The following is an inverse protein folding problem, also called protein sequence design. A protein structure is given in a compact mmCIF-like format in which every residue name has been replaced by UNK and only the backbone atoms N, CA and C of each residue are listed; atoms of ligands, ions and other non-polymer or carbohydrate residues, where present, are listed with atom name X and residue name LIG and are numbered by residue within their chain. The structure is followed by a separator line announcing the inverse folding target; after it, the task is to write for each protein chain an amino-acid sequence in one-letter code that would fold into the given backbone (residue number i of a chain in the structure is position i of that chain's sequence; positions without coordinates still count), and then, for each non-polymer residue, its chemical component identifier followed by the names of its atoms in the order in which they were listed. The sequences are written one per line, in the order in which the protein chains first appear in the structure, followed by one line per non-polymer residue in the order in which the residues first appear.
data_IF_525085386619
#
_entry.id   IF_525085386619
#
_cell.length_a   1.000
_cell.length_b   1.000
_cell.length_c   1.000
_cell.angle_alpha   90.00
_cell.angle_beta   90.00
_cell.angle_gamma   90.00
#
_symmetry.space_group_name_H-M   'P 1'
#
loop_
_entity.id
_entity.type
_entity.pdbx_description
1 polymer ?
#
# COMPACT_ATOMS: atom_id res chain seq x y z
N UNK A 1 13.61 29.12 30.30
CA UNK A 1 12.11 28.60 29.50
C UNK A 1 12.73 28.92 28.24
N UNK A 2 13.38 28.02 27.74
CA UNK A 2 13.71 28.33 26.27
C UNK A 2 11.90 27.60 25.80
N UNK A 3 11.65 28.60 24.50
CA UNK A 3 10.43 28.08 23.68
C UNK A 3 11.28 27.25 22.66
N UNK A 4 10.81 25.75 22.32
CA UNK A 4 10.81 24.90 21.38
C UNK A 4 10.23 26.04 20.14
N UNK A 5 11.44 25.71 19.09
CA UNK A 5 10.79 25.98 17.80
C UNK A 5 10.05 24.85 17.76
N UNK A 6 9.19 25.16 16.85
CA UNK A 6 8.22 24.24 16.29
C UNK A 6 8.96 23.96 14.57
N UNK A 7 9.31 22.57 14.52
CA UNK A 7 10.23 22.16 13.23
C UNK A 7 9.08 22.84 12.04
N UNK A 8 9.14 23.81 11.34
CA UNK A 8 8.54 24.06 10.11
C UNK A 8 8.77 23.46 8.70
N UNK A 9 9.37 22.52 9.10
CA UNK A 9 9.72 21.68 7.80
C UNK A 9 8.57 20.84 7.28
N UNK A 10 7.81 21.00 6.32
CA UNK A 10 7.02 20.13 6.00
C UNK A 10 7.17 18.56 5.54
N UNK A 11 6.77 17.30 6.37
CA UNK A 11 7.45 15.92 6.64
C UNK A 11 7.33 15.63 5.25
N UNK A 12 8.53 15.06 5.17
CA UNK A 12 8.25 14.07 3.46
C UNK A 12 7.34 12.74 3.86
N UNK A 13 6.35 12.47 3.35
CA UNK A 13 6.10 11.47 3.45
C UNK A 13 5.65 10.73 1.93
N UNK A 14 6.02 9.38 2.41
CA UNK A 14 5.94 7.97 1.49
C UNK A 14 4.38 7.19 1.61
N UNK A 15 3.89 7.34 0.13
CA UNK A 15 2.97 6.82 -0.29
C UNK A 15 3.24 5.15 -0.27
N UNK A 16 2.53 4.49 0.08
CA UNK A 16 2.62 2.94 0.04
C UNK A 16 1.49 2.32 -0.46
N UNK A 17 1.20 1.52 -1.49
CA UNK A 17 -0.17 0.87 -1.46
C UNK A 17 0.23 -0.57 -1.82
N UNK A 18 -0.53 -1.35 -2.57
CA UNK A 18 -0.06 -2.50 -2.59
C UNK A 18 -0.31 -3.58 -4.08
N UNK A 19 -0.06 -4.08 -5.32
CA UNK A 19 -0.29 -4.64 -6.42
C UNK A 19 -1.55 -4.78 -6.53
N UNK A 20 -2.62 -4.93 -5.96
CA UNK A 20 -4.29 -4.99 -5.88
C UNK A 20 -4.77 -3.69 -6.37
N UNK A 21 -3.99 -2.80 -6.20
CA UNK A 21 -3.90 -1.15 -6.83
C UNK A 21 -4.23 -1.21 -8.45
N UNK A 22 -3.63 -2.43 -8.82
CA UNK A 22 -3.19 -2.38 -10.37
C UNK A 22 -2.19 -1.30 -10.98
N UNK A 23 -1.87 -0.71 -10.14
CA UNK A 23 -0.36 0.48 -10.05
C UNK A 23 1.00 -0.79 -9.99
N UNK A 24 1.27 -0.65 -11.12
CA UNK A 24 3.09 -1.60 -11.58
C UNK A 24 3.95 -0.82 -10.90
N UNK A 25 4.92 -1.92 -10.28
CA UNK A 25 6.20 -1.13 -9.89
C UNK A 25 6.90 -0.25 -10.61
N UNK A 26 6.34 -0.34 -12.02
CA UNK A 26 7.39 0.93 -12.60
C UNK A 26 6.65 1.88 -12.80
N UNK A 27 4.90 2.01 -12.93
CA UNK A 27 4.47 3.09 -12.77
C UNK A 27 4.41 4.07 -11.30
N UNK A 28 4.42 3.22 -10.10
CA UNK A 28 4.17 3.53 -8.54
C UNK A 28 6.41 3.99 -8.67
N UNK A 29 7.39 3.82 -8.99
CA UNK A 29 8.58 4.40 -9.48
C UNK A 29 8.57 6.20 -9.93
N UNK A 30 7.57 5.82 -11.06
CA UNK A 30 7.27 7.39 -11.76
C UNK A 30 6.85 7.86 -11.06
N UNK A 31 5.43 8.31 -10.59
CA UNK A 31 4.64 8.79 -9.69
C UNK A 31 5.01 9.20 -8.14
N UNK A 32 6.17 8.23 -7.84
CA UNK A 32 6.53 8.52 -6.79
C UNK A 32 5.79 7.70 -5.29
N UNK A 33 4.92 7.05 -5.76
CA UNK A 33 4.41 5.87 -4.95
C UNK A 33 5.41 4.36 -4.75
N UNK A 34 5.15 3.86 -3.93
CA UNK A 34 5.66 2.74 -3.70
C UNK A 34 5.22 1.42 -3.15
N UNK A 35 4.73 0.61 -4.13
CA UNK A 35 4.13 -0.71 -4.86
C UNK A 35 4.71 -2.08 -3.99
N UNK A 36 3.79 -2.56 -2.77
CA UNK A 36 4.26 -3.47 -1.96
C UNK A 36 4.05 -4.58 -2.89
N UNK A 37 4.86 -5.72 -3.61
CA UNK A 37 4.43 -6.80 -4.11
C UNK A 37 3.82 -7.74 -3.58
N UNK A 38 2.49 -8.17 -3.75
CA UNK A 38 1.51 -9.31 -3.37
C UNK A 38 1.45 -11.03 -3.63
N UNK A 39 2.29 -11.33 -2.68
CA UNK A 39 2.21 -12.67 -3.17
C UNK A 39 0.94 -14.00 -4.35
N UNK A 40 1.08 -14.10 -5.23
CA UNK A 40 0.92 -15.54 -5.34
C UNK A 40 1.30 -17.08 -5.61
N UNK A 41 0.64 -17.92 -5.14
CA UNK A 41 1.26 -19.41 -5.67
C UNK A 41 0.84 -20.49 -7.09
N UNK A 42 1.58 -20.29 -7.65
CA UNK A 42 0.84 -21.66 -8.75
C UNK A 42 2.17 -22.84 -8.75
N UNK A 43 1.60 -24.24 -8.30
CA UNK A 43 1.65 -25.39 -8.16
C UNK A 43 2.74 -25.09 -6.94
N UNK A 44 2.26 -24.66 -6.10
CA UNK A 44 3.44 -24.30 -4.64
C UNK A 44 5.03 -23.41 -4.88
N UNK A 45 4.49 -22.90 -5.79
CA UNK A 45 5.88 -21.98 -6.35
C UNK A 45 5.43 -20.27 -5.96
N UNK A 46 5.91 -19.87 -5.43
CA UNK A 46 5.26 -18.33 -4.83
C UNK A 46 6.10 -17.54 -5.83
N UNK A 47 5.35 -16.66 -6.93
CA UNK A 47 5.23 -15.22 -7.82
C UNK A 47 5.09 -14.07 -7.13
N UNK A 48 5.29 -13.01 -8.08
CA UNK A 48 4.86 -11.64 -7.74
C UNK A 48 4.37 -11.22 -9.27
N UNK A 49 3.41 -10.35 -9.44
CA UNK A 49 2.95 -10.02 -10.87
C UNK A 49 3.95 -9.10 -11.23
N UNK A 50 4.53 -8.57 -12.24
CA UNK A 50 5.25 -8.09 -12.85
C UNK A 50 7.03 -8.11 -12.42
N UNK A 51 7.11 -9.20 -11.52
CA UNK A 51 8.71 -9.52 -11.13
C UNK A 51 9.09 -10.72 -11.95
N UNK A 52 8.50 -11.68 -11.34
CA UNK A 52 8.54 -13.32 -11.49
C UNK A 52 7.92 -13.82 -12.32
N UNK A 53 6.63 -13.03 -12.84
CA UNK A 53 5.41 -13.74 -14.12
C UNK A 53 4.96 -12.73 -14.14
N UNK A 54 4.82 -12.58 -15.79
CA UNK A 54 4.28 -11.55 -16.50
C UNK A 54 2.17 -12.14 -16.27
N UNK A 55 1.36 -10.76 -16.46
CA UNK A 55 -0.08 -11.31 -16.30
C UNK A 55 -0.01 -11.95 -17.88
N UNK A 56 0.59 -12.19 -19.30
CA UNK A 56 0.33 -13.54 -20.19
C UNK A 56 0.63 -14.76 -19.65
N UNK A 57 1.59 -15.09 -19.13
CA UNK A 57 2.35 -15.98 -18.02
C UNK A 57 1.29 -16.84 -17.16
N UNK A 58 0.49 -15.72 -16.53
CA UNK A 58 -0.33 -16.01 -15.83
C UNK A 58 -1.40 -16.59 -15.65
N UNK A 59 -1.94 -16.01 -17.35
CA UNK A 59 -3.43 -16.91 -17.85
C UNK A 59 -3.22 -17.80 -18.21
N UNK A 60 -1.90 -17.95 -19.36
CA UNK A 60 -1.30 -19.64 -19.59
C UNK A 60 -1.41 -20.57 -18.94
N UNK A 61 -0.85 -20.19 -17.52
CA UNK A 61 -0.73 -21.12 -16.32
C UNK A 61 -2.18 -21.82 -15.92
N UNK A 62 -2.85 -20.54 -15.55
CA UNK A 62 -4.78 -20.45 -15.38
C UNK A 62 -5.12 -21.39 -16.34
N UNK A 63 -5.38 -20.64 -17.90
CA UNK A 63 -5.72 -21.44 -18.62
C UNK A 63 -5.39 -23.44 -19.09
N UNK A 64 -4.30 -23.71 -18.08
CA UNK A 64 -3.64 -24.87 -18.32
C UNK A 64 -4.10 -25.52 -17.11
N UNK A 65 -5.03 -24.75 -16.21
CA UNK A 65 -5.45 -26.13 -15.01
C UNK A 65 -4.51 -25.98 -14.16
N UNK A 66 -3.37 -25.16 -14.05
CA UNK A 66 -2.44 -24.91 -12.88
C UNK A 66 -3.04 -24.73 -11.80
N UNK A 67 -2.90 -24.85 -10.32
CA UNK A 67 -3.32 -24.68 -9.28
C UNK A 67 -2.96 -23.37 -8.98
N UNK A 68 -3.56 -22.59 -8.23
CA UNK A 68 -3.63 -20.90 -8.39
C UNK A 68 -4.15 -20.88 -6.89
N UNK A 69 -3.24 -20.13 -5.99
CA UNK A 69 -3.55 -19.48 -4.51
C UNK A 69 -2.78 -18.19 -4.42
N UNK A 70 -3.54 -17.39 -3.38
CA UNK A 70 -3.63 -15.76 -3.28
C UNK A 70 -2.72 -15.88 -2.13
N UNK A 71 -1.60 -15.25 -1.73
CA UNK A 71 -1.32 -15.13 -0.01
C UNK A 71 -1.57 -13.50 0.60
N UNK A 72 -1.12 -13.29 1.57
CA UNK A 72 -1.14 -12.20 2.18
C UNK A 72 0.64 -12.19 2.14
N UNK A 73 1.08 -10.91 2.30
CA UNK A 73 2.41 -10.83 2.43
C UNK A 73 3.34 -11.22 3.23
N UNK A 74 4.23 -11.27 3.44
CA UNK A 74 4.68 -11.80 4.70
C UNK A 74 5.08 -10.60 5.61
N UNK A 75 5.49 -11.08 7.03
CA UNK A 75 5.67 -10.22 8.05
C UNK A 75 6.71 -9.16 7.77
N UNK A 76 8.15 -9.45 7.63
CA UNK A 76 9.26 -8.86 6.99
C UNK A 76 9.51 -8.31 5.27
N UNK A 77 8.54 -8.89 4.37
CA UNK A 77 7.98 -8.09 3.32
C UNK A 77 7.56 -6.80 3.32
N UNK A 78 6.74 -6.52 4.50
CA UNK A 78 6.18 -5.27 4.67
C UNK A 78 6.80 -3.99 5.75
N UNK A 79 7.23 -4.80 6.60
CA UNK A 79 8.18 -3.94 7.75
C UNK A 79 9.62 -3.63 6.85
N UNK A 80 10.62 -4.55 6.31
CA UNK A 80 11.37 -3.97 5.44
C UNK A 80 11.06 -3.02 4.75
N UNK A 81 10.33 -3.04 3.70
CA UNK A 81 9.80 -1.54 2.92
C UNK A 81 9.32 -0.80 3.85
N UNK A 82 8.66 -0.73 5.09
CA UNK A 82 8.80 0.66 6.15
C UNK A 82 10.01 0.97 6.26
N UNK A 83 10.95 0.42 7.12
CA UNK A 83 12.01 0.75 7.95
C UNK A 83 13.24 1.16 7.01
N UNK A 84 13.03 0.53 5.32
CA UNK A 84 13.86 1.20 4.31
C UNK A 84 13.44 2.79 3.97
N UNK A 85 12.01 2.98 3.47
CA UNK A 85 11.40 3.81 3.22
C UNK A 85 11.69 5.02 4.60
N UNK A 86 11.71 4.98 5.96
CA UNK A 86 11.60 5.20 6.76
C UNK A 86 13.04 6.13 7.41
N UNK A 87 14.21 5.77 6.70
CA UNK A 87 15.58 6.01 7.02
C UNK A 87 15.97 7.54 5.48
N UNK A 88 14.13 7.50 4.89
CA UNK A 88 14.28 8.75 3.87
C UNK A 88 13.16 9.41 3.90
N UNK A 89 12.31 9.50 4.89
CA UNK A 89 10.84 9.73 5.06
C UNK A 89 10.64 9.84 6.06
N UNK A 90 9.50 10.87 6.76
CA UNK A 90 9.48 11.31 8.04
C UNK A 90 8.64 10.37 8.61
N UNK A 91 7.10 10.20 7.64
CA UNK A 91 6.26 9.49 7.48
C UNK A 91 6.02 8.72 6.38
N UNK A 92 4.86 7.31 7.02
CA UNK A 92 4.09 6.49 5.95
C UNK A 92 2.80 6.78 5.58
N UNK A 93 2.18 6.81 4.59
CA UNK A 93 0.85 6.49 4.32
C UNK A 93 0.70 4.83 3.72
N UNK A 94 -0.03 3.74 4.10
CA UNK A 94 -0.15 2.71 3.40
C UNK A 94 -1.22 2.48 3.50
N UNK A 95 -1.48 1.96 2.18
CA UNK A 95 -3.23 2.20 1.35
C UNK A 95 -3.28 0.51 1.13
N UNK A 96 -3.69 -0.15 1.95
CA UNK A 96 -3.71 -2.28 1.74
C UNK A 96 -5.01 -2.17 0.85
N UNK A 97 -4.97 -2.95 0.42
CA UNK A 97 -6.40 -3.64 -0.19
C UNK A 97 -7.23 -3.83 0.79
N UNK A 98 -8.83 -3.72 0.56
CA UNK A 98 -9.72 -4.10 1.46
C UNK A 98 -9.79 -5.16 2.61
N UNK A 99 -10.03 -4.43 3.67
CA UNK A 99 -9.79 -5.98 4.65
C UNK A 99 -11.29 -6.64 5.11
N UNK A 100 -11.79 -6.33 4.06
CA UNK A 100 -13.12 -7.31 3.73
C UNK A 100 -12.82 -8.53 2.86
N UNK A 101 -11.66 -8.70 1.91
CA UNK A 101 -10.96 -8.92 0.80
C UNK A 101 -9.65 -9.87 1.71
N UNK A 102 -8.97 -9.74 2.18
CA UNK A 102 -7.68 -10.08 2.96
C UNK A 102 -7.72 -9.63 4.48
N UNK A 103 -7.02 -10.60 5.27
CA UNK A 103 -5.98 -10.31 6.28
C UNK A 103 -4.87 -9.10 6.61
N UNK A 104 -4.61 -8.92 5.09
CA UNK A 104 -3.06 -8.34 4.96
C UNK A 104 -3.44 -6.62 5.92
N UNK A 105 -4.55 -5.64 5.61
CA UNK A 105 -4.53 -4.98 6.06
C UNK A 105 -4.48 -4.80 7.92
N UNK A 106 -5.25 -5.60 8.28
CA UNK A 106 -5.25 -5.95 9.54
C UNK A 106 -3.94 -6.36 10.25
N UNK A 107 -2.80 -7.63 9.92
CA UNK A 107 -1.09 -7.94 9.51
C UNK A 107 -0.74 -6.06 9.70
N UNK A 108 -1.12 -5.24 8.70
CA UNK A 108 -0.36 -4.10 8.47
C UNK A 108 -0.59 -3.05 9.63
N UNK A 109 -1.56 -3.18 10.22
CA UNK A 109 -2.05 -2.23 11.21
C UNK A 109 -1.58 -2.35 12.88
N UNK A 110 -1.15 -4.15 12.72
CA UNK A 110 -0.90 -4.70 13.74
C UNK A 110 0.59 -4.34 13.85
N UNK A 111 1.63 -4.11 12.70
CA UNK A 111 3.18 -3.92 12.32
C UNK A 111 3.41 -2.59 13.18
N UNK A 112 2.15 -1.67 12.52
CA UNK A 112 2.65 -0.30 12.73
C UNK A 112 2.02 0.13 13.86
N UNK A 113 1.69 -0.22 14.98
CA UNK A 113 2.00 -0.37 16.08
C UNK A 113 3.36 0.08 16.70
N UNK A 114 4.41 -0.82 16.37
CA UNK A 114 5.92 -0.73 16.33
C UNK A 114 6.82 0.52 16.30
N UNK A 115 5.54 1.28 15.03
CA UNK A 115 6.60 2.24 14.83
C UNK A 115 6.70 3.94 14.63
N UNK A 116 5.76 4.34 16.40
CA UNK A 116 5.79 5.10 17.18
C UNK A 116 4.98 6.24 16.72
N UNK A 117 3.86 5.93 15.61
CA UNK A 117 2.94 6.74 14.97
C UNK A 117 3.41 7.12 13.30
N UNK A 118 4.47 7.29 13.34
CA UNK A 118 5.36 7.18 11.80
C UNK A 118 4.85 6.21 10.49
N UNK A 119 3.84 5.51 11.03
CA UNK A 119 3.00 4.08 9.52
C UNK A 119 1.60 4.77 9.95
N UNK A 120 0.97 5.08 9.36
CA UNK A 120 -0.57 5.55 8.80
C UNK A 120 -1.04 4.39 7.86
N UNK A 121 -1.58 3.40 8.29
CA UNK A 121 -2.31 2.59 7.76
C UNK A 121 -3.80 2.90 7.76
N UNK A 122 -4.11 2.55 6.18
CA UNK A 122 -5.37 3.35 5.77
C UNK A 122 -6.46 2.05 5.54
N UNK A 123 -7.46 2.05 6.50
CA UNK A 123 -8.51 0.72 6.07
C UNK A 123 -9.76 1.36 5.43
N UNK A 124 -9.79 1.73 4.14
CA UNK A 124 -10.78 2.45 3.57
C UNK A 124 -11.71 1.31 2.27
N UNK A 125 -11.42 0.37 2.39
CA UNK A 125 -12.09 -0.70 1.91
C UNK A 125 -12.19 -1.12 0.10
N UNK A 126 -10.76 -0.40 0.17
CA UNK A 126 -10.61 -0.28 -1.71
C UNK A 126 -9.81 -1.48 -2.33
N UNK A 127 -9.96 -1.44 -3.01
CA UNK A 127 -9.33 -2.52 -4.38
C UNK A 127 -9.07 -2.28 -5.51
N UNK A 128 -8.03 -2.96 -6.48
CA UNK A 128 -8.11 -2.28 -7.94
C UNK A 128 -8.43 -1.09 -8.05
N UNK A 129 -9.08 -0.40 -9.54
CA UNK A 129 -8.75 1.22 -9.63
C UNK A 129 -8.95 2.32 -8.61
N UNK A 130 -10.16 1.60 -7.28
CA UNK A 130 -10.74 2.84 -6.69
C UNK A 130 -9.34 2.37 -5.01
N UNK A 131 -9.00 1.62 -4.92
CA UNK A 131 -7.43 1.86 -4.15
C UNK A 131 -6.64 2.54 -5.19
N UNK A 132 -5.87 2.32 -6.07
CA UNK A 132 -5.68 2.90 -7.25
C UNK A 132 -6.05 5.14 -6.87
N UNK A 133 -7.06 5.15 -6.74
CA UNK A 133 -7.63 6.36 -6.79
C UNK A 133 -7.23 7.11 -4.85
N UNK A 134 -6.89 6.11 -4.48
CA UNK A 134 -6.88 6.44 -3.23
C UNK A 134 -5.49 6.78 -2.65
N UNK A 135 -4.57 5.56 -3.15
CA UNK A 135 -2.94 6.32 -3.76
C UNK A 135 -2.66 7.48 -4.45
N UNK A 136 -3.60 7.98 -5.42
CA UNK A 136 -3.78 9.17 -6.37
C UNK A 136 -3.55 10.20 -4.89
N UNK A 137 -5.10 10.47 -4.31
CA UNK A 137 -5.58 11.63 -3.58
C UNK A 137 -4.72 11.73 -2.25
N UNK A 138 -3.99 10.42 -2.16
CA UNK A 138 -3.02 10.58 -0.70
C UNK A 138 -1.96 11.31 -1.31
N UNK A 139 -1.26 10.83 -2.63
CA UNK A 139 -0.44 11.75 -3.15
C UNK A 139 -0.52 13.65 -3.41
N UNK A 140 -1.97 13.39 -3.44
CA UNK A 140 -2.46 15.01 -3.93
C UNK A 140 -2.42 16.02 -2.38
N UNK A 141 -2.95 14.98 -1.23
CA UNK A 141 -3.12 15.39 -0.12
C UNK A 141 -1.66 16.13 0.43
N UNK A 142 -0.91 15.34 0.37
CA UNK A 142 0.63 15.36 0.80
C UNK A 142 1.26 16.65 0.04
N UNK A 143 1.10 16.80 -1.31
CA UNK A 143 1.48 17.75 -1.58
C UNK A 143 0.46 19.00 -1.51
N UNK A 144 -0.54 19.13 -0.53
CA UNK A 144 -1.65 20.38 0.21
C UNK A 144 -0.78 20.29 1.04
N UNK A 145 0.34 19.45 1.97
CA UNK A 145 0.98 19.84 3.22
C UNK A 145 0.02 18.98 4.48
N UNK A 146 -0.76 17.94 4.05
CA UNK A 146 -1.45 17.44 4.99
C UNK A 146 -0.25 16.33 5.23
N UNK A 147 -0.46 16.26 6.99
CA UNK A 147 0.11 15.37 7.60
C UNK A 147 -0.37 13.38 7.37
N UNK A 148 0.64 12.42 7.49
CA UNK A 148 0.11 10.99 7.39
C UNK A 148 -1.39 10.62 8.14
N UNK A 149 -1.40 11.16 9.44
CA UNK A 149 -2.91 10.65 10.02
C UNK A 149 -4.13 11.78 9.63
N UNK A 150 -3.58 12.95 8.62
CA UNK A 150 -4.94 13.42 8.48
C UNK A 150 -4.81 12.95 6.99
N UNK A 151 -4.28 12.76 6.20
CA UNK A 151 -4.43 11.60 4.87
C UNK A 151 -5.35 10.51 5.22
N UNK A 152 -5.04 9.90 5.97
CA UNK A 152 -5.28 8.48 6.79
C UNK A 152 -7.00 8.96 7.00
N UNK A 153 -6.97 9.66 7.98
CA UNK A 153 -8.50 10.32 8.53
C UNK A 153 -9.42 10.52 6.98
N UNK A 154 -8.46 11.54 6.10
CA UNK A 154 -9.43 11.84 4.69
C UNK A 154 -9.84 10.58 4.35
N UNK A 155 -8.91 9.86 3.69
CA UNK A 155 -9.30 8.17 3.31
C UNK A 155 -10.39 7.53 3.60
N UNK A 156 -10.00 7.05 4.60
CA UNK A 156 -11.20 6.54 5.80
C UNK A 156 -12.49 7.02 5.82
N UNK A 157 -12.53 8.41 5.95
CA UNK A 157 -14.10 9.37 5.84
C UNK A 157 -14.68 8.98 4.23
N UNK A 158 -14.22 9.08 3.36
CA UNK A 158 -14.25 8.61 1.97
C UNK A 158 -14.63 7.39 1.24
N UNK A 159 -14.57 6.37 2.33
CA UNK A 159 -14.82 5.23 2.39
C UNK A 159 -15.73 4.69 1.34
N UNK A 160 -16.59 5.21 1.50
CA UNK A 160 -17.96 4.60 1.07
C UNK A 160 -18.57 5.53 0.05
N UNK A 161 -17.80 6.86 -0.57
CA UNK A 161 -17.92 7.36 -2.10
C UNK A 161 -17.23 6.92 -2.82
N UNK A 162 -17.21 5.54 -3.17
CA UNK A 162 -16.24 4.64 -4.35
C UNK A 162 -16.85 3.28 -4.22
N UNK A 163 -17.18 2.91 -5.25
CA UNK A 163 -17.90 1.13 -5.56
C UNK A 163 -17.35 0.81 -6.34
N UNK A 164 -17.28 -0.37 -6.56
CA UNK A 164 -16.78 -1.72 -7.49
C UNK A 164 -18.22 -2.83 -8.06
N UNK A 165 -18.84 -2.22 -9.36
CA UNK A 165 -19.39 -3.65 -9.65
C UNK A 165 -18.92 -4.59 -10.63
N UNK A 166 -18.75 -6.03 -10.00
CA UNK A 166 -18.00 -6.74 -10.92
C UNK A 166 -19.22 -7.58 -11.25
#
# INVERSE_FOLDING_TARGET
MQREGLDTRMSKIAIVTDSNSGITQAEGARRGIHVLPMPFMIDEVTYYEDIDLTQEQFYEKLKSGANIATSQPSPDSVTSLWDKLLQEYDEIVHIPMSSGLSGSCQSAMAFAADYDGRVQVVNNQRISVTQRQSALDALQLAAAGKDAAQIKEFLENDKFNSSIYI
#
